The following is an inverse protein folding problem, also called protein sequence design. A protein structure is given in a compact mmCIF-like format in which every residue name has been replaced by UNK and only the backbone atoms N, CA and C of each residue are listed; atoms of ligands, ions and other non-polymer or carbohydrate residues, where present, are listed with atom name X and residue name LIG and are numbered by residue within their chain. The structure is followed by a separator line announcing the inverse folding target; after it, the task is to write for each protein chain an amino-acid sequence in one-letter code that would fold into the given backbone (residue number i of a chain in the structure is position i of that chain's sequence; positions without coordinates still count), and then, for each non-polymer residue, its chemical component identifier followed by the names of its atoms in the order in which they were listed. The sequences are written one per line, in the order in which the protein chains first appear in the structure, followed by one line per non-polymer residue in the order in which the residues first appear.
data_IF_232223103722
#
_entry.id   IF_232223103722
#
_cell.length_a   1.000
_cell.length_b   1.000
_cell.length_c   1.000
_cell.angle_alpha   90.00
_cell.angle_beta   90.00
_cell.angle_gamma   90.00
#
_symmetry.space_group_name_H-M   'P 1'
#
loop_
_entity.id
_entity.type
_entity.pdbx_description
1 polymer ?
#
# COMPACT_ATOMS: atom_id res chain seq x y z
N UNK A 1 18.48 36.24 22.07
CA UNK A 1 19.49 35.31 21.77
C UNK A 1 18.30 33.63 21.04
N UNK A 2 18.92 33.77 19.92
CA UNK A 2 18.46 32.14 18.80
C UNK A 2 17.63 31.40 19.43
N UNK A 3 16.26 31.37 18.55
CA UNK A 3 16.63 30.18 17.62
C UNK A 3 16.23 28.91 17.87
N UNK A 4 15.68 28.55 17.63
CA UNK A 4 15.61 26.75 17.30
C UNK A 4 14.50 26.86 16.47
N UNK A 5 14.51 27.13 15.13
CA UNK A 5 13.67 26.06 14.04
C UNK A 5 13.57 24.96 13.95
N UNK A 6 12.22 24.72 14.16
CA UNK A 6 12.00 23.09 13.91
C UNK A 6 11.65 22.96 12.61
N UNK A 7 12.51 23.22 11.78
CA UNK A 7 12.86 22.67 9.94
C UNK A 7 13.95 21.48 10.56
N UNK A 8 13.26 20.81 10.39
CA UNK A 8 13.11 19.12 10.74
C UNK A 8 13.23 19.14 9.08
N UNK A 9 13.76 19.14 8.14
CA UNK A 9 13.41 19.03 6.81
C UNK A 9 13.54 17.31 6.44
N UNK A 10 12.53 16.77 7.02
CA UNK A 10 11.75 15.52 6.21
C UNK A 10 11.40 16.21 4.53
N UNK A 11 12.47 16.45 3.75
CA UNK A 11 12.38 16.21 2.18
C UNK A 11 12.11 14.96 2.20
N UNK A 12 10.18 14.76 2.21
CA UNK A 12 10.05 13.41 1.77
C UNK A 12 9.85 13.57 -0.26
N UNK A 13 10.92 12.94 -0.21
CA UNK A 13 11.20 12.94 -1.54
C UNK A 13 10.50 12.10 -2.19
N UNK A 14 9.33 12.75 -3.19
CA UNK A 14 8.48 12.96 -3.87
C UNK A 14 9.09 11.74 -4.85
N UNK A 15 8.27 10.84 -5.49
CA UNK A 15 8.75 10.03 -6.47
C UNK A 15 7.91 10.17 -7.77
N UNK A 16 8.88 10.40 -8.90
CA UNK A 16 7.71 10.58 -10.03
C UNK A 16 7.65 9.43 -10.36
N UNK A 17 6.06 9.45 -11.20
CA UNK A 17 5.50 8.20 -11.48
C UNK A 17 6.47 7.29 -12.44
N UNK A 18 7.16 7.78 -13.37
CA UNK A 18 8.11 6.88 -14.14
C UNK A 18 9.29 6.40 -13.55
N UNK A 19 9.83 6.90 -12.54
CA UNK A 19 10.33 6.19 -11.57
C UNK A 19 10.03 4.72 -9.92
N UNK A 20 9.42 4.99 -10.48
CA UNK A 20 7.87 4.16 -9.44
C UNK A 20 8.43 2.29 -10.02
N UNK A 21 9.12 1.82 -9.16
CA UNK A 21 9.46 0.12 -9.10
C UNK A 21 9.13 -0.93 -8.14
N UNK A 22 9.42 -1.62 -7.84
CA UNK A 22 8.71 -2.35 -7.12
C UNK A 22 10.47 -2.16 -5.65
N UNK A 23 11.06 -1.75 -5.76
CA UNK A 23 12.46 -1.33 -5.19
C UNK A 23 12.04 -0.22 -4.30
N UNK A 24 11.52 1.15 -5.01
CA UNK A 24 10.75 2.12 -4.03
C UNK A 24 9.30 2.10 -3.51
N UNK A 25 8.44 0.96 -3.98
CA UNK A 25 7.20 0.60 -3.58
C UNK A 25 7.67 -0.01 -1.91
N UNK A 26 8.06 -1.07 -1.92
CA UNK A 26 8.94 -1.77 -0.92
C UNK A 26 9.50 -0.44 0.40
N UNK A 27 10.13 -0.12 -0.17
CA UNK A 27 10.88 1.12 0.34
C UNK A 27 9.80 2.19 0.97
N UNK A 28 8.63 2.77 0.07
CA UNK A 28 7.65 3.55 0.36
C UNK A 28 6.50 2.62 1.69
N UNK A 29 6.63 1.46 1.61
CA UNK A 29 5.87 1.03 2.31
C UNK A 29 6.29 0.42 3.45
N UNK A 30 7.34 0.43 3.49
CA UNK A 30 7.84 0.13 5.03
C UNK A 30 8.34 1.27 5.51
N UNK A 31 8.49 2.54 4.84
CA UNK A 31 8.93 3.84 5.81
C UNK A 31 7.40 4.56 6.56
N UNK A 32 6.44 4.22 6.27
CA UNK A 32 5.22 4.22 6.46
C UNK A 32 4.92 3.45 7.71
N UNK A 33 5.28 2.47 7.89
CA UNK A 33 5.14 1.57 9.09
C UNK A 33 5.86 2.30 10.40
N UNK A 34 7.58 2.55 9.55
CA UNK A 34 8.54 2.60 11.01
C UNK A 34 7.86 4.41 11.09
N UNK A 35 7.11 4.96 10.63
CA UNK A 35 6.60 6.47 11.03
C UNK A 35 5.86 5.85 11.83
N UNK A 36 4.79 5.11 11.83
CA UNK A 36 3.43 4.54 12.90
C UNK A 36 4.24 4.41 14.04
N UNK A 37 5.48 3.43 14.16
CA UNK A 37 5.58 3.33 15.21
C UNK A 37 6.61 4.21 15.98
N UNK A 38 7.09 4.89 15.43
CA UNK A 38 7.79 6.28 16.58
C UNK A 38 6.28 7.15 17.05
N UNK A 39 5.03 6.66 16.95
CA UNK A 39 4.31 7.79 17.61
C UNK A 39 3.35 6.96 18.69
N UNK A 40 3.83 5.40 18.40
CA UNK A 40 3.42 4.97 19.53
C UNK A 40 4.25 4.43 21.35
N UNK A 41 5.64 5.29 21.03
CA UNK A 41 6.24 5.01 22.00
C UNK A 41 5.34 5.73 23.37
N UNK A 42 4.26 4.93 24.22
CA UNK A 42 4.09 5.80 25.06
C UNK A 42 4.42 5.36 26.43
N UNK A 43 5.37 6.50 27.64
CA UNK A 43 5.75 5.84 28.51
C UNK A 43 5.30 5.07 29.41
N UNK A 44 5.63 4.14 29.42
CA UNK A 44 5.32 2.95 30.13
C UNK A 44 5.62 3.00 31.94
N UNK A 45 4.83 3.45 33.04
CA UNK A 45 4.83 3.11 34.27
C UNK A 45 5.15 1.80 34.62
N UNK A 46 6.05 1.10 35.50
CA UNK A 46 6.42 -0.27 36.02
C UNK A 46 5.79 -0.84 36.63
N UNK A 47 4.13 -0.63 36.55
CA UNK A 47 3.10 -1.36 37.23
C UNK A 47 2.42 -2.28 35.91
N UNK A 48 2.14 -3.54 36.55
CA UNK A 48 1.51 -4.66 36.62
C UNK A 48 2.51 -5.64 35.63
N UNK A 49 2.34 -7.16 35.83
CA UNK A 49 2.88 -8.11 35.20
C UNK A 49 2.00 -8.74 33.28
N UNK A 50 0.68 -8.48 34.20
CA UNK A 50 -0.28 -9.01 33.14
C UNK A 50 0.21 -7.88 31.85
N UNK A 51 0.06 -6.58 32.18
CA UNK A 51 0.01 -5.26 31.07
C UNK A 51 1.75 -5.92 30.19
N UNK A 52 2.77 -6.73 30.88
CA UNK A 52 3.89 -7.24 30.29
C UNK A 52 3.70 -8.00 29.48
N UNK A 53 2.96 -9.36 29.52
CA UNK A 53 2.24 -10.50 29.17
C UNK A 53 1.50 -9.64 27.67
N UNK A 54 0.27 -9.21 27.58
CA UNK A 54 0.04 -8.67 26.94
C UNK A 54 0.75 -7.25 26.08
N UNK A 55 1.78 -6.47 26.49
CA UNK A 55 2.74 -6.22 25.87
C UNK A 55 4.23 -7.12 24.90
N UNK A 56 4.09 -7.86 25.28
CA UNK A 56 5.26 -9.37 24.85
C UNK A 56 4.34 -9.57 23.53
N UNK A 57 3.36 -10.14 23.92
CA UNK A 57 2.09 -11.02 22.49
C UNK A 57 2.30 -9.71 21.73
N UNK A 58 1.69 -8.50 22.26
CA UNK A 58 1.66 -7.41 20.83
C UNK A 58 2.55 -7.01 20.25
N UNK A 59 4.27 -7.03 21.07
CA UNK A 59 5.14 -6.84 20.19
C UNK A 59 5.31 -8.35 19.20
N UNK A 60 5.36 -9.81 19.69
CA UNK A 60 5.63 -10.33 18.44
C UNK A 60 4.34 -10.55 17.81
N UNK A 61 3.36 -10.39 17.84
CA UNK A 61 2.45 -10.08 16.54
C UNK A 61 2.53 -9.00 15.57
N UNK A 62 3.35 -7.81 16.20
CA UNK A 62 3.92 -6.46 15.49
C UNK A 62 5.23 -7.54 14.63
N UNK A 63 6.22 -7.78 15.37
CA UNK A 63 7.43 -8.55 14.76
C UNK A 63 6.89 -9.28 13.38
N UNK A 64 5.95 -10.17 13.63
CA UNK A 64 5.75 -11.16 13.06
C UNK A 64 4.71 -10.20 11.50
N UNK A 65 4.02 -9.48 11.79
CA UNK A 65 3.74 -8.71 10.52
C UNK A 65 4.35 -7.92 9.87
N UNK A 66 5.47 -7.39 10.29
CA UNK A 66 6.46 -7.05 9.81
C UNK A 66 7.10 -7.52 8.92
N UNK A 67 7.63 -8.89 9.48
CA UNK A 67 8.61 -9.92 8.45
C UNK A 67 7.30 -10.21 7.29
N UNK A 68 5.86 -10.27 7.59
CA UNK A 68 5.62 -10.53 6.28
C UNK A 68 5.63 -9.68 5.78
N UNK A 69 4.89 -8.66 6.07
CA UNK A 69 5.35 -7.24 5.00
C UNK A 69 6.04 -7.15 4.32
N UNK A 70 7.91 -7.58 5.02
CA UNK A 70 9.07 -7.37 4.54
C UNK A 70 9.05 -8.22 3.17
N UNK A 71 8.78 -9.73 3.40
CA UNK A 71 8.16 -10.97 2.57
C UNK A 71 7.45 -10.55 0.90
N UNK A 72 6.50 -9.87 1.51
CA UNK A 72 5.14 -9.59 0.50
C UNK A 72 5.75 -8.38 -0.46
N UNK A 73 7.10 -7.69 0.10
CA UNK A 73 7.12 -6.54 -0.51
C UNK A 73 8.95 -6.93 -1.21
N UNK A 74 9.11 -7.81 -1.13
CA UNK A 74 10.63 -8.29 -1.15
C UNK A 74 11.17 -8.23 -3.19
N UNK A 75 11.39 -7.23 -3.42
CA UNK A 75 12.09 -7.82 -4.95
C UNK A 75 12.62 -8.72 -5.67
N UNK A 76 13.07 -10.07 -4.81
CA UNK A 76 13.35 -11.27 -5.39
C UNK A 76 12.72 -12.65 -4.69
N UNK A 77 11.10 -12.01 -4.43
CA UNK A 77 10.45 -12.83 -3.57
C UNK A 77 10.71 -14.22 -4.61
N UNK A 78 9.93 -13.89 -5.94
CA UNK A 78 10.25 -15.30 -6.80
C UNK A 78 11.73 -15.93 -6.66
N UNK A 79 12.48 -15.53 -6.68
CA UNK A 79 13.73 -16.25 -5.97
C UNK A 79 13.34 -16.97 -4.78
N UNK A 80 13.42 -16.03 -4.16
CA UNK A 80 13.21 -16.35 -2.48
C UNK A 80 12.11 -17.60 -2.17
N UNK A 81 11.33 -17.84 -3.28
CA UNK A 81 10.29 -19.01 -2.92
C UNK A 81 11.01 -20.14 -3.64
N UNK A 82 12.16 -20.51 -4.48
CA UNK A 82 13.01 -21.38 -4.73
C UNK A 82 13.63 -21.80 -3.76
N UNK A 83 14.21 -20.63 -2.91
CA UNK A 83 14.89 -21.19 -2.21
C UNK A 83 14.08 -21.46 -0.57
N UNK A 84 13.71 -22.78 -0.49
CA UNK A 84 13.12 -23.34 0.88
C UNK A 84 13.88 -22.85 2.49
N UNK A 85 15.20 -22.79 1.81
CA UNK A 85 16.23 -22.61 2.79
C UNK A 85 17.08 -21.02 3.46
N UNK A 86 16.33 -19.90 2.62
CA UNK A 86 16.91 -18.21 3.24
C UNK A 86 16.53 -17.96 3.99
N UNK A 87 17.42 -18.19 5.12
CA UNK A 87 18.19 -17.27 6.34
C UNK A 87 17.38 -16.05 7.24
N UNK A 88 17.17 -15.35 6.34
CA UNK A 88 16.46 -14.13 6.09
C UNK A 88 15.30 -13.73 6.53
N UNK A 89 14.64 -14.65 6.70
CA UNK A 89 13.26 -14.42 6.15
C UNK A 89 12.25 -15.72 6.38
N UNK A 90 11.57 -15.98 7.89
CA UNK A 90 11.54 -17.16 8.35
C UNK A 90 10.17 -17.31 7.08
N UNK A 91 10.25 -18.15 6.06
CA UNK A 91 9.04 -18.40 5.13
C UNK A 91 7.95 -19.39 5.96
N UNK A 92 8.43 -20.16 7.52
CA UNK A 92 7.11 -20.50 7.97
C UNK A 92 6.36 -19.45 8.53
N UNK A 93 6.85 -18.60 8.95
CA UNK A 93 5.83 -17.35 9.40
C UNK A 93 4.95 -16.86 8.15
N UNK A 94 5.66 -16.84 7.39
CA UNK A 94 4.98 -16.09 6.11
C UNK A 94 3.62 -17.32 5.84
N UNK A 95 4.05 -18.76 5.73
CA UNK A 95 3.12 -19.84 5.81
C UNK A 95 2.54 -19.92 7.04
N UNK A 96 2.68 -19.86 7.97
CA UNK A 96 1.73 -19.70 9.18
C UNK A 96 0.64 -18.93 9.31
N UNK A 97 1.05 -17.68 8.50
CA UNK A 97 0.25 -16.58 8.45
C UNK A 97 -1.39 -16.84 7.45
N UNK A 98 -0.55 -17.41 6.18
CA UNK A 98 -1.36 -18.00 5.69
C UNK A 98 -2.25 -18.82 6.13
N UNK A 99 -1.77 -19.88 6.09
CA UNK A 99 -2.85 -20.88 7.28
C UNK A 99 -3.45 -20.40 8.31
N UNK A 100 -3.39 -19.30 8.93
CA UNK A 100 -4.04 -19.19 10.03
C UNK A 100 -5.34 -17.57 9.44
N UNK A 101 -4.66 -17.84 7.94
CA UNK A 101 -5.72 -16.67 8.06
C UNK A 101 -7.00 -16.87 6.91
N UNK A 102 -6.83 -18.44 6.85
CA UNK A 102 -7.51 -19.58 6.67
C UNK A 102 -8.78 -19.98 7.42
N UNK A 103 -10.13 -19.60 7.75
CA UNK A 103 -10.92 -19.85 8.34
C UNK A 103 -11.56 -21.42 8.70
N UNK A 104 -11.22 -21.67 7.39
CA UNK A 104 -11.65 -23.13 6.96
C UNK A 104 -10.70 -24.19 7.02
N UNK A 105 -9.61 -23.83 7.32
CA UNK A 105 -8.25 -25.07 7.59
C UNK A 105 -8.28 -25.71 8.57
N UNK A 106 -8.94 -26.85 8.41
CA UNK A 106 -8.46 -28.53 9.21
C UNK A 106 -7.04 -28.67 8.91
N UNK A 107 -6.45 -29.09 10.32
CA UNK A 107 -5.56 -30.20 10.22
C UNK A 107 -5.57 -31.34 9.73
N UNK A 108 -4.50 -31.44 8.88
CA UNK A 108 -4.41 -33.32 8.48
C UNK A 108 -3.01 -33.70 7.95
N UNK A 109 -2.28 -34.01 8.47
CA UNK A 109 -0.56 -34.70 7.84
C UNK A 109 -0.74 -34.86 6.77
N UNK A 110 -1.57 -35.18 5.87
CA UNK A 110 -1.74 -35.53 4.75
C UNK A 110 -1.91 -33.82 3.49
N UNK A 111 -2.27 -33.16 4.08
CA UNK A 111 -2.66 -31.83 3.07
C UNK A 111 -1.26 -30.46 3.16
N UNK A 112 -0.16 -30.76 3.87
CA UNK A 112 0.93 -30.04 3.69
C UNK A 112 1.49 -29.84 2.76
N UNK A 113 2.17 -30.77 2.38
CA UNK A 113 2.72 -30.39 0.68
C UNK A 113 1.15 -29.37 -0.12
N UNK A 114 0.23 -29.87 -0.29
CA UNK A 114 -1.03 -29.48 -0.65
C UNK A 114 -0.91 -27.39 -0.61
N UNK A 115 -0.94 -27.57 0.92
CA UNK A 115 -0.88 -26.25 1.44
C UNK A 115 0.27 -25.56 1.07
N UNK A 116 1.36 -25.80 0.74
CA UNK A 116 2.64 -25.42 0.73
C UNK A 116 2.43 -24.55 -0.74
N UNK A 117 1.98 -26.10 -1.84
CA UNK A 117 1.94 -24.87 -3.05
C UNK A 117 0.49 -24.41 -3.31
N UNK A 118 -0.42 -24.35 -2.62
CA UNK A 118 -1.17 -23.10 -2.66
C UNK A 118 -0.79 -21.64 -2.29
N UNK A 119 0.29 -21.96 -1.15
CA UNK A 119 0.98 -20.76 -0.54
C UNK A 119 1.90 -20.07 -1.79
N UNK A 120 2.46 -20.67 -1.87
CA UNK A 120 3.24 -20.57 -3.02
C UNK A 120 2.37 -19.87 -3.79
N UNK A 121 1.85 -20.50 -5.02
CA UNK A 121 0.88 -19.94 -5.69
C UNK A 121 0.34 -18.32 -5.59
N UNK A 122 -0.23 -18.03 -4.17
CA UNK A 122 -0.74 -17.05 -3.55
C UNK A 122 0.24 -16.07 -3.90
N UNK A 123 1.91 -16.14 -3.58
CA UNK A 123 2.46 -15.96 -3.51
C UNK A 123 3.01 -15.32 -4.95
N UNK A 124 3.12 -16.09 -5.97
CA UNK A 124 3.44 -15.57 -7.50
C UNK A 124 1.90 -14.62 -7.77
N UNK A 125 0.68 -15.42 -7.43
CA UNK A 125 -0.42 -14.32 -7.63
C UNK A 125 -0.10 -12.80 -6.98
N UNK A 126 0.56 -12.79 -6.00
CA UNK A 126 1.03 -11.11 -5.11
C UNK A 126 1.88 -10.27 -6.13
N UNK A 127 3.49 -11.39 -6.34
CA UNK A 127 3.79 -10.73 -6.98
C UNK A 127 3.35 -10.43 -8.35
N UNK A 128 2.43 -10.97 -9.46
CA UNK A 128 2.44 -10.48 -10.43
C UNK A 128 1.10 -9.12 -10.36
N UNK A 129 0.70 -9.21 -9.34
CA UNK A 129 -0.50 -8.40 -8.53
C UNK A 129 0.37 -6.93 -8.48
N UNK A 130 2.10 -7.01 -8.30
CA UNK A 130 2.71 -5.96 -7.69
C UNK A 130 3.28 -5.31 -8.60
N UNK A 131 3.66 -6.66 -10.13
CA UNK A 131 4.20 -6.31 -11.02
C UNK A 131 3.23 -4.92 -12.33
N UNK A 132 2.00 -5.45 -12.25
CA UNK A 132 0.61 -5.12 -12.53
C UNK A 132 0.99 -3.22 -12.31
N UNK A 133 0.73 -3.43 -11.07
CA UNK A 133 0.74 -1.68 -9.97
C UNK A 133 1.67 -0.93 -10.84
N UNK A 134 3.17 -1.73 -10.49
CA UNK A 134 4.27 -1.05 -11.23
C UNK A 134 3.49 -0.22 -12.29
N UNK A 135 3.48 -1.23 -13.60
CA UNK A 135 3.27 -0.79 -14.80
C UNK A 135 2.78 0.00 -14.77
N UNK A 136 1.04 0.01 -14.46
CA UNK A 136 -0.23 1.03 -14.56
C UNK A 136 0.18 2.44 -14.17
N UNK A 137 1.27 3.05 -12.71
CA UNK A 137 1.88 4.14 -11.68
C UNK A 137 2.24 4.40 -13.09
N UNK A 138 3.48 3.47 -13.54
CA UNK A 138 4.87 4.52 -14.04
C UNK A 138 3.99 4.79 -15.82
N UNK A 139 3.04 4.59 -15.84
CA UNK A 139 2.34 5.23 -17.28
C UNK A 139 1.08 6.24 -16.98
N UNK A 140 1.14 6.43 -15.72
CA UNK A 140 0.04 7.70 -15.63
C UNK A 140 0.26 8.96 -15.96
N UNK A 141 -1.07 9.83 -16.52
CA UNK A 141 -0.86 11.25 -16.49
C UNK A 141 -0.58 11.62 -15.67
N UNK A 142 -0.18 13.01 -15.78
CA UNK A 142 -0.39 13.95 -14.39
C UNK A 142 -1.25 14.37 -13.71
N UNK A 143 -1.58 14.45 -12.80
CA UNK A 143 -2.75 14.65 -12.10
C UNK A 143 -2.94 16.47 -12.01
N UNK A 144 -3.77 17.06 -12.36
CA UNK A 144 -4.23 18.34 -12.61
C UNK A 144 -4.94 19.04 -11.58
N UNK A 145 -4.84 18.37 -10.56
CA UNK A 145 -5.23 19.38 -8.78
C UNK A 145 -3.64 18.90 -8.13
N UNK A 146 -4.01 20.30 -7.51
CA UNK A 146 -2.70 20.73 -6.24
C UNK A 146 -3.36 19.91 -4.97
N UNK A 147 -4.26 18.86 -5.19
CA UNK A 147 -5.29 18.43 -3.87
C UNK A 147 -4.08 17.12 -3.74
N UNK A 148 -4.47 16.22 -2.89
CA UNK A 148 -3.92 14.99 -2.65
C UNK A 148 -5.09 14.02 -3.39
N UNK A 149 -4.93 13.03 -3.93
CA UNK A 149 -5.74 12.39 -4.44
C UNK A 149 -5.06 10.53 -3.93
N UNK A 150 -5.98 9.59 -3.29
CA UNK A 150 -5.94 8.67 -2.74
C UNK A 150 -5.79 7.54 -4.14
N UNK A 151 -5.08 6.50 -4.30
CA UNK A 151 -5.63 5.30 -5.42
C UNK A 151 -4.96 3.83 -4.21
N UNK A 152 -6.38 3.06 -4.69
CA UNK A 152 -5.95 2.04 -3.66
C UNK A 152 -6.37 1.24 -4.12
N UNK A 153 -5.70 -0.03 -4.41
CA UNK A 153 -5.74 -1.47 -4.81
C UNK A 153 -6.16 -2.53 -4.21
N UNK A 154 -7.34 -3.12 -4.01
CA UNK A 154 -7.88 -4.33 -3.55
C UNK A 154 -8.05 -4.40 -2.30
N UNK A 155 -8.09 -2.84 -1.76
CA UNK A 155 -8.30 -2.23 -0.46
C UNK A 155 -7.16 -3.12 0.45
N UNK A 156 -6.05 -2.98 -0.28
CA UNK A 156 -4.81 -3.52 -0.02
C UNK A 156 -3.55 -2.54 0.57
N UNK A 157 -3.11 -2.08 -0.61
CA UNK A 157 -2.53 -1.12 -1.04
C UNK A 157 -2.66 0.06 -1.18
N UNK A 158 -1.81 1.23 -0.59
CA UNK A 158 -2.67 3.11 -0.72
C UNK A 158 -1.79 3.67 -1.12
N UNK A 159 -1.68 4.05 -2.61
CA UNK A 159 -0.50 5.23 -2.61
C UNK A 159 -1.13 6.69 -2.31
N UNK A 160 -0.74 7.37 -1.73
CA UNK A 160 -0.90 8.98 -1.49
C UNK A 160 -0.40 9.64 -2.70
N UNK A 161 -0.91 10.44 -3.81
CA UNK A 161 -0.08 10.76 -4.70
C UNK A 161 -0.86 12.45 -4.87
N UNK A 162 0.40 13.52 -5.26
CA UNK A 162 -0.06 14.81 -5.87
C UNK A 162 0.58 15.11 -6.48
N UNK A 163 -0.08 16.00 -7.70
CA UNK A 163 0.70 16.40 -9.04
C UNK A 163 0.90 14.89 -9.62
N UNK A 164 2.40 15.20 -9.59
CA UNK A 164 2.92 14.06 -10.53
C UNK A 164 3.55 12.99 -10.07
N UNK A 165 3.67 13.19 -8.24
CA UNK A 165 4.73 12.53 -7.90
C UNK A 165 4.26 11.36 -6.67
N UNK A 166 4.17 9.97 -6.19
CA UNK A 166 4.03 9.77 -5.22
C UNK A 166 4.73 9.65 -3.93
N UNK A 167 4.04 10.19 -3.16
CA UNK A 167 4.34 10.75 -1.48
C UNK A 167 4.72 9.77 -0.56
N UNK A 168 3.96 8.69 -0.43
CA UNK A 168 3.60 7.73 0.46
C UNK A 168 2.95 6.64 -0.08
N UNK A 169 3.26 5.22 0.37
CA UNK A 169 2.83 4.07 0.33
C UNK A 169 1.32 3.62 1.55
N UNK A 170 0.96 3.26 1.94
CA UNK A 170 -0.03 2.19 2.71
C UNK A 170 -0.02 0.87 2.44
N UNK A 171 -0.13 0.07 3.32
CA UNK A 171 -0.09 -1.44 3.43
C UNK A 171 -0.90 -2.03 4.10
N UNK A 172 -2.42 -2.28 4.17
CA UNK A 172 -3.38 -2.42 5.33
C UNK A 172 -2.75 -4.22 5.86
N UNK A 173 -2.18 -4.56 6.86
CA UNK A 173 -2.03 -5.53 7.62
C UNK A 173 -3.07 -6.17 8.00
N UNK A 174 -4.63 -5.34 8.31
CA UNK A 174 -6.00 -6.00 8.52
C UNK A 174 -6.50 -6.84 7.68
N UNK A 175 -6.33 -6.78 6.80
CA UNK A 175 -6.42 -7.27 4.98
C UNK A 175 -5.90 -8.17 4.73
N UNK A 176 -4.62 -8.72 5.31
CA UNK A 176 -3.54 -9.59 4.89
C UNK A 176 -4.25 -11.14 4.21
N UNK A 177 -5.26 -11.93 4.55
CA UNK A 177 -5.71 -12.58 3.59
C UNK A 177 -6.20 -12.06 2.27
N UNK A 178 -6.44 -11.06 1.92
CA UNK A 178 -6.81 -10.63 0.69
C UNK A 178 -5.48 -11.00 0.05
N UNK A 179 -4.37 -10.74 0.92
CA UNK A 179 -3.17 -10.87 -0.13
C UNK A 179 -2.61 -12.33 -1.02
N UNK A 180 -3.75 -12.77 0.29
CA UNK A 180 -3.22 -14.97 -0.25
C UNK A 180 -4.28 -15.39 -1.12
N UNK A 181 -5.54 -14.63 -1.03
CA UNK A 181 -6.71 -14.84 -1.74
C UNK A 181 -6.56 -14.15 -3.10
N UNK A 182 -5.61 -13.59 -3.43
CA UNK A 182 -5.10 -13.07 -5.15
C UNK A 182 -5.21 -13.65 -5.83
N UNK A 183 -6.22 -14.43 -6.50
CA UNK A 183 -6.47 -15.12 -8.02
C UNK A 183 -6.55 -14.01 -9.31
N UNK A 184 -5.26 -13.50 -10.18
CA UNK A 184 -5.86 -12.03 -10.72
C UNK A 184 -5.11 -12.34 -12.23
N UNK A 185 -5.85 -11.92 -13.03
CA UNK A 185 -5.62 -11.62 -14.65
C UNK A 185 -5.32 -9.83 -14.27
N UNK A 186 -6.20 -9.45 -13.46
CA UNK A 186 -6.59 -7.84 -12.86
C UNK A 186 -6.87 -7.39 -11.84
N UNK A 187 -6.41 -6.35 -11.09
CA UNK A 187 -7.07 -5.52 -9.99
C UNK A 187 -8.03 -4.65 -10.14
N UNK A 188 -9.02 -4.74 -8.83
CA UNK A 188 -9.59 -3.27 -8.77
C UNK A 188 -8.87 -2.26 -7.81
N UNK A 189 -9.23 -1.14 -8.05
CA UNK A 189 -8.87 -0.01 -7.72
C UNK A 189 -10.06 0.76 -7.54
N UNK A 190 -9.52 1.70 -5.96
CA UNK A 190 -10.46 2.87 -6.39
C UNK A 190 -9.79 4.00 -6.10
N UNK A 191 -10.60 4.86 -6.45
CA UNK A 191 -9.73 6.59 -6.45
C UNK A 191 -10.52 7.25 -5.46
N UNK A 192 -9.91 8.01 -4.29
CA UNK A 192 -10.49 9.10 -3.52
C UNK A 192 -9.74 10.14 -4.03
N UNK A 193 -10.63 11.70 -3.33
CA UNK A 193 -10.02 12.58 -3.33
C UNK A 193 -9.79 12.82 -1.32
N UNK A 194 -9.10 13.96 -1.74
CA UNK A 194 -8.76 14.33 0.10
C UNK A 194 -9.00 16.05 -0.29
N UNK A 195 -10.00 16.17 0.71
CA UNK A 195 -10.40 17.24 0.85
C UNK A 195 -10.33 17.94 2.50
N UNK A 196 -9.41 19.16 2.62
CA UNK A 196 -9.33 19.91 3.40
C UNK A 196 -10.43 20.39 4.11
N UNK A 197 -11.22 20.15 5.13
CA UNK A 197 -12.40 20.17 5.87
C UNK A 197 -12.00 21.85 6.53
N UNK A 198 -12.94 22.83 7.10
CA UNK A 198 -12.46 23.89 7.73
C UNK A 198 -11.60 23.51 9.05
N UNK A 199 -11.95 22.31 9.52
CA UNK A 199 -11.82 22.09 11.20
C UNK A 199 -10.27 21.62 11.00
N UNK A 200 -9.36 21.46 10.19
CA UNK A 200 -8.02 20.64 9.58
C UNK A 200 -8.20 19.12 9.58
N UNK A 201 -9.42 18.19 10.08
CA UNK A 201 -9.89 17.17 9.33
C UNK A 201 -9.92 17.08 7.53
N UNK A 202 -9.00 16.09 7.20
CA UNK A 202 -9.22 15.50 5.87
C UNK A 202 -11.10 14.99 5.79
N UNK A 203 -11.40 14.88 4.36
CA UNK A 203 -12.77 14.00 4.13
C UNK A 203 -12.28 13.58 3.04
N UNK A 204 -12.06 12.30 3.17
CA UNK A 204 -11.79 11.09 1.64
C UNK A 204 -12.80 10.89 1.17
N UNK A 205 -13.37 11.38 0.26
CA UNK A 205 -14.33 10.61 -0.76
C UNK A 205 -14.09 9.81 -2.07
N UNK A 206 -15.15 8.82 -1.89
CA UNK A 206 -14.47 8.08 -3.42
C UNK A 206 -15.13 8.71 -4.78
N UNK A 207 -14.40 8.91 -5.47
CA UNK A 207 -14.13 9.79 -6.83
C UNK A 207 -15.28 8.72 -7.98
N UNK A 208 -13.85 7.69 -7.96
CA UNK A 208 -14.57 6.78 -9.25
C UNK A 208 -13.84 5.44 -8.60
N UNK A 209 -14.23 4.37 -9.22
CA UNK A 209 -13.63 2.48 -8.91
C UNK A 209 -13.58 1.82 -10.41
N UNK A 210 -12.73 0.98 -10.09
CA UNK A 210 -12.50 0.54 -11.46
C UNK A 210 -12.01 -1.12 -11.56
N UNK A 211 -11.66 -1.80 -12.60
CA UNK A 211 -10.27 -3.05 -12.43
C UNK A 211 -9.42 -2.68 -13.54
N UNK A 212 -8.57 -2.68 -13.54
CA UNK A 212 -7.23 -2.38 -14.41
C UNK A 212 -5.72 -3.84 -14.25
N UNK A 213 -5.27 -3.74 -15.18
CA UNK A 213 -4.47 -4.91 -15.52
C UNK A 213 -2.78 -4.88 -15.70
N UNK A 214 -2.23 -3.92 -15.31
CA UNK A 214 -0.67 -3.70 -16.13
C UNK A 214 -0.60 -3.18 -17.08
N UNK A 215 -1.82 -2.94 -18.14
CA UNK A 215 -1.34 -2.40 -19.70
C UNK A 215 -0.78 -0.90 -19.86
N UNK A 216 0.02 -0.49 -18.97
CA UNK A 216 0.01 0.97 -18.53
C UNK A 216 -0.87 1.83 -19.19
N UNK A 217 -0.59 2.34 -20.36
CA UNK A 217 -1.60 3.67 -20.99
C UNK A 217 -2.69 2.83 -21.61
N UNK A 218 -2.71 1.85 -21.60
CA UNK A 218 -3.95 1.12 -21.92
C UNK A 218 -4.99 0.68 -20.88
N UNK A 219 -4.90 0.27 -19.44
CA UNK A 219 -5.20 0.10 -18.04
C UNK A 219 -6.20 0.85 -17.69
N UNK A 220 -7.14 0.16 -17.17
CA UNK A 220 -8.41 0.84 -16.74
C UNK A 220 -8.09 1.99 -15.41
N UNK A 221 -6.73 2.55 -14.48
CA UNK A 221 -6.23 2.54 -14.34
C UNK A 221 -6.09 4.25 -14.59
N UNK A 222 -5.17 4.02 -16.21
CA UNK A 222 -4.52 4.93 -16.99
C UNK A 222 -6.54 6.08 -17.20
N UNK A 223 -6.88 5.23 -17.94
CA UNK A 223 -8.65 5.47 -18.13
C UNK A 223 -9.28 6.33 -17.23
N UNK A 224 -9.24 6.12 -16.07
CA UNK A 224 -10.33 6.50 -15.40
C UNK A 224 -9.32 7.92 -14.76
N UNK A 225 -8.13 7.99 -14.27
CA UNK A 225 -6.81 9.09 -14.24
C UNK A 225 -6.97 10.43 -15.23
N UNK A 226 -7.32 9.90 -16.24
CA UNK A 226 -7.28 10.74 -18.05
C UNK A 226 -8.95 11.43 -17.56
N UNK A 227 -9.81 10.53 -17.62
CA UNK A 227 -11.14 11.17 -17.20
C UNK A 227 -11.69 11.95 -16.48
N UNK A 228 -10.29 11.86 -15.04
CA UNK A 228 -10.77 12.73 -14.16
C UNK A 228 -10.04 14.01 -14.47
N UNK A 229 -8.18 13.90 -15.34
CA UNK A 229 -7.95 15.33 -15.78
C UNK A 229 -8.88 15.85 -16.64
N UNK A 230 -9.75 15.37 -17.71
CA UNK A 230 -10.38 16.05 -18.44
C UNK A 230 -11.70 16.72 -17.61
N UNK A 231 -12.20 16.30 -17.17
CA UNK A 231 -13.29 16.73 -15.74
C UNK A 231 -12.79 17.95 -15.46
N UNK A 232 -11.74 17.82 -14.52
CA UNK A 232 -10.77 19.19 -13.77
C UNK A 232 -10.63 20.13 -15.31
N UNK A 233 -9.93 19.89 -16.25
CA UNK A 233 -9.90 20.98 -17.35
C UNK A 233 -11.51 21.80 -17.67
N UNK A 234 -12.00 21.03 -17.85
CA UNK A 234 -13.76 21.23 -18.08
C UNK A 234 -14.30 22.33 -17.06
N UNK A 235 -14.23 22.33 -16.08
CA UNK A 235 -13.94 22.70 -14.59
C UNK A 235 -13.92 24.42 -14.57
N UNK A 236 -11.99 24.15 -14.92
CA UNK A 236 -11.50 25.09 -14.78
C UNK A 236 -11.52 26.32 -16.19
N UNK A 237 -11.93 25.54 -17.30
CA UNK A 237 -12.54 26.34 -18.34
C UNK A 237 -13.87 27.31 -18.43
N UNK A 238 -14.88 26.43 -17.79
CA UNK A 238 -15.75 26.60 -16.95
C UNK A 238 -15.76 27.93 -16.08
N UNK A 239 -14.78 28.08 -15.04
CA UNK A 239 -15.14 29.08 -14.15
C UNK A 239 -14.24 30.37 -15.01
N UNK A 240 -13.65 29.92 -15.92
CA UNK A 240 -12.84 30.92 -17.09
C UNK A 240 -13.72 31.95 -17.88
N UNK A 241 -14.42 31.26 -18.61
CA UNK A 241 -15.62 31.52 -19.30
C UNK A 241 -16.61 32.64 -18.45
N UNK A 242 -17.00 31.84 -17.59
CA UNK A 242 -17.77 32.56 -16.51
C UNK A 242 -17.42 34.11 -15.87
N UNK A 243 -16.16 34.50 -15.97
CA UNK A 243 -15.39 35.77 -15.50
C UNK A 243 -15.70 36.88 -17.12
N UNK A 244 -16.18 36.20 -17.94
CA UNK A 244 -15.60 36.71 -19.17
C UNK A 244 -17.58 37.80 -19.76
N UNK A 245 -18.57 37.46 -19.30
CA UNK A 245 -19.62 37.63 -19.00
C UNK A 245 -19.74 38.65 -18.12
N UNK A 246 -20.19 40.50 -19.02
CA UNK A 246 -21.20 41.35 -18.37
C UNK A 246 -19.82 42.46 -17.29
#
# INVERSE_FOLDING_TARGET
MNNTTFQKENSQKSIAFKNFTREVLNTLVNRESIQRLSIEEIETDESTMETKQSYEIDIRYKEEKELIQSMLFDTQLKQLMNSVYNQKYDYMIGFHAYISSNPNFKYGFGCFVEKLKEFNYSLEQWDKFLDMIVSDIQKLPPILIDQMILVEFESIIRLSIKNNSIINASFDLQNLAKAFSLEKADYRFNLFLSEFTKNRDYKIELFDSGRSNGTGTKSGLYNCISKFNELVRNHFNYKNEGHKTL
#
